data_IF_921883758527
#
_entry.id   IF_921883758527
#
_cell.length_a   1.000
_cell.length_b   1.000
_cell.length_c   1.000
_cell.angle_alpha   90.00
_cell.angle_beta   90.00
_cell.angle_gamma   90.00
#
_symmetry.space_group_name_H-M   'P 1'
#
loop_
_entity.id
_entity.type
_entity.pdbx_description
1 polymer ?
#
# COMPACT_ATOMS: atom_id res chain seq x y z
N UNK A 1 -2.16 -5.74 -13.11
CA UNK A 1 -2.02 -6.50 -11.76
C UNK A 1 -0.97 -6.55 -11.80
N UNK A 2 0.05 -5.25 -11.45
CA UNK A 2 1.42 -5.09 -11.46
C UNK A 2 2.32 -5.35 -10.14
N UNK A 3 2.72 -6.28 -9.97
CA UNK A 3 3.69 -6.68 -8.80
C UNK A 3 5.25 -5.94 -8.90
N UNK A 4 5.99 -5.15 -7.82
CA UNK A 4 6.87 -4.26 -8.25
C UNK A 4 7.75 -5.00 -6.77
N UNK A 5 8.99 -5.39 -7.46
CA UNK A 5 10.14 -5.36 -6.59
C UNK A 5 10.89 -4.23 -5.90
N UNK A 6 10.91 -3.65 -4.47
CA UNK A 6 11.33 -2.79 -3.45
C UNK A 6 12.76 -3.23 -2.74
N UNK A 7 13.34 -2.33 -2.90
CA UNK A 7 14.82 -2.67 -2.44
C UNK A 7 14.75 -2.42 -0.90
N UNK A 8 14.34 -1.62 -0.27
CA UNK A 8 14.16 -0.93 0.79
C UNK A 8 12.73 -0.35 1.42
N UNK A 9 12.37 -0.19 2.57
CA UNK A 9 10.99 0.64 3.11
C UNK A 9 10.64 1.89 2.38
N UNK A 10 12.13 2.38 2.20
CA UNK A 10 11.97 4.16 1.76
C UNK A 10 11.34 4.11 0.51
N UNK A 11 12.13 3.33 -0.74
CA UNK A 11 11.93 3.36 -1.82
C UNK A 11 10.20 2.62 -1.99
N UNK A 12 9.71 2.14 -0.94
CA UNK A 12 8.56 1.45 -1.16
C UNK A 12 7.55 2.74 -1.15
N UNK A 13 7.82 3.13 0.35
CA UNK A 13 6.82 4.46 1.18
C UNK A 13 6.84 5.48 -0.51
N UNK A 14 7.97 6.45 -1.44
CA UNK A 14 7.74 6.58 -2.12
C UNK A 14 7.39 5.93 -3.19
N UNK A 15 7.29 4.66 -3.65
CA UNK A 15 6.44 4.73 -4.17
C UNK A 15 4.95 4.41 -4.55
N UNK A 16 4.51 4.26 -3.03
CA UNK A 16 3.62 4.12 -2.55
C UNK A 16 2.83 5.38 -2.68
N UNK A 17 3.43 6.66 -2.27
CA UNK A 17 2.56 8.06 -2.37
C UNK A 17 2.42 8.34 -3.74
N UNK A 18 3.73 7.89 -4.72
CA UNK A 18 3.31 8.18 -5.94
C UNK A 18 2.36 7.88 -6.67
N UNK A 19 2.19 6.02 -6.28
CA UNK A 19 0.85 5.63 -6.90
C UNK A 19 -1.07 6.19 -6.25
N UNK A 20 -0.66 6.56 -4.94
CA UNK A 20 -1.58 7.28 -4.27
C UNK A 20 -1.98 8.64 -4.38
N UNK A 21 -1.17 9.41 -5.37
CA UNK A 21 -1.02 10.80 -5.10
C UNK A 21 -2.62 10.97 -6.50
N UNK A 22 -3.23 10.21 -6.97
CA UNK A 22 -3.64 9.58 -7.70
C UNK A 22 -5.31 9.71 -7.84
N UNK A 23 -5.34 8.71 -6.30
CA UNK A 23 -6.20 7.73 -5.75
C UNK A 23 -6.72 8.37 -4.15
N UNK A 24 -7.13 9.47 -4.13
CA UNK A 24 -7.36 10.16 -2.90
C UNK A 24 -8.98 10.29 -2.49
N UNK A 25 -9.64 9.84 -3.68
CA UNK A 25 -11.01 9.40 -3.40
C UNK A 25 -11.61 8.51 -2.95
N UNK A 26 -11.07 7.34 -3.13
CA UNK A 26 -11.03 5.64 -2.34
C UNK A 26 -9.67 5.64 -2.07
N UNK A 27 -10.37 5.05 -0.66
CA UNK A 27 -9.40 4.35 0.21
C UNK A 27 -7.96 3.24 -0.05
N UNK A 28 -7.21 3.22 0.36
CA UNK A 28 -6.83 1.91 -0.35
C UNK A 28 -6.22 0.85 0.39
N UNK A 29 -6.11 -0.58 0.14
CA UNK A 29 -5.05 -1.67 0.57
C UNK A 29 -4.31 -2.17 0.27
N UNK A 30 -2.97 -2.42 0.54
CA UNK A 30 -2.05 -3.07 0.25
C UNK A 30 -1.43 -4.19 1.20
N UNK A 31 -1.10 -5.26 0.54
CA UNK A 31 -0.76 -6.59 0.68
C UNK A 31 0.97 -6.88 0.47
N UNK A 32 1.16 -6.99 1.64
CA UNK A 32 2.72 -7.23 1.78
C UNK A 32 3.14 -8.20 2.07
N UNK A 33 4.19 -9.35 1.35
CA UNK A 33 4.42 -10.52 1.68
C UNK A 33 5.95 -10.03 2.33
N UNK A 34 6.24 -10.58 3.09
CA UNK A 34 7.66 -10.61 4.62
C UNK A 34 7.84 -12.02 4.63
N UNK A 35 9.15 -12.32 4.05
CA UNK A 35 9.89 -13.34 4.24
C UNK A 35 9.09 -14.48 4.45
N UNK A 36 7.81 -14.65 3.23
CA UNK A 36 6.40 -15.58 3.77
C UNK A 36 5.40 -15.53 4.57
N UNK A 37 5.51 -14.09 5.37
CA UNK A 37 4.37 -13.78 6.54
C UNK A 37 3.95 -12.65 6.00
N UNK A 38 2.61 -12.99 5.40
CA UNK A 38 1.56 -11.63 4.70
C UNK A 38 1.12 -10.73 6.25
N UNK A 39 1.28 -9.40 5.45
CA UNK A 39 0.57 -8.55 6.45
C UNK A 39 -0.38 -7.95 5.53
N UNK A 40 -1.54 -7.25 5.87
CA UNK A 40 -2.52 -6.26 5.64
C UNK A 40 -2.46 -5.01 6.06
N UNK A 41 -2.45 -3.70 5.12
CA UNK A 41 -2.51 -2.91 5.44
C UNK A 41 -3.72 -2.64 4.77
N UNK A 42 -4.73 -1.73 5.46
CA UNK A 42 -5.63 -0.77 4.87
C UNK A 42 -5.75 0.52 5.77
N UNK A 43 -6.15 1.93 4.65
CA UNK A 43 -6.52 3.22 5.14
C UNK A 43 -8.00 3.51 3.94
N UNK A 44 -8.73 2.93 5.08
CA UNK A 44 -9.64 3.06 5.19
C UNK A 44 -10.22 4.57 5.91
N UNK A 45 -10.67 5.72 5.44
CA UNK A 45 -11.22 6.99 5.62
C UNK A 45 -12.17 6.35 6.44
N UNK A 46 -12.39 5.70 7.77
CA UNK A 46 -13.68 5.62 8.25
C UNK A 46 -15.17 5.57 7.95
N UNK A 47 -15.52 4.40 7.40
CA UNK A 47 -16.56 4.17 8.34
C UNK A 47 -16.62 3.24 9.49
N UNK A 48 -16.53 2.91 10.31
CA UNK A 48 -16.97 2.07 11.54
C UNK A 48 -18.54 2.61 11.88
N UNK A 49 -19.68 0.98 11.28
CA UNK A 49 -21.04 1.43 10.88
C UNK A 49 -20.82 0.10 11.87
#
# INVERSE_FOLDING_TARGET
MDTKDIASAEDAHAWFVDVKADNTELGWRMEVDLDGQWRFFDDTEGDRR
#
